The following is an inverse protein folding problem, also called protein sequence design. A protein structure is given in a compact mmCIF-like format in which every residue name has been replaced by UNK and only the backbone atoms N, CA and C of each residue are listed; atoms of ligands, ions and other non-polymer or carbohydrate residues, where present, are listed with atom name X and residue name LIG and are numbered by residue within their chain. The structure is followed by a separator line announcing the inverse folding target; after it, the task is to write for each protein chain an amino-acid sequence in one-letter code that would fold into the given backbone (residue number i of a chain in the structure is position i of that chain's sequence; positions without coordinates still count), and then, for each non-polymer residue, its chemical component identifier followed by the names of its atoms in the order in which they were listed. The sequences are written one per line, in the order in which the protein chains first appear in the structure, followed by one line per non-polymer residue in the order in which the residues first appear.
data_IF_925420042723
#
_entry.id   IF_925420042723
#
_cell.length_a   1.000
_cell.length_b   1.000
_cell.length_c   1.000
_cell.angle_alpha   90.00
_cell.angle_beta   90.00
_cell.angle_gamma   90.00
#
_symmetry.space_group_name_H-M   'P 1'
#
loop_
_entity.id
_entity.type
_entity.pdbx_description
1 polymer ?
#
# COMPACT_ATOMS: atom_id res chain seq x y z
N UNK A 1 -23.44 -36.59 -28.42
CA UNK A 1 -23.98 -35.62 -26.87
C UNK A 1 -23.17 -35.84 -25.93
N UNK A 2 -22.27 -34.74 -25.47
CA UNK A 2 -21.29 -34.72 -24.64
C UNK A 2 -21.65 -33.75 -23.24
N UNK A 3 -22.43 -33.93 -22.21
CA UNK A 3 -22.19 -33.42 -21.29
C UNK A 3 -21.37 -32.37 -20.95
N UNK A 4 -21.12 -31.56 -21.04
CA UNK A 4 -20.69 -30.40 -20.46
C UNK A 4 -20.93 -29.92 -18.72
N UNK A 5 -20.04 -30.70 -18.04
CA UNK A 5 -19.80 -30.52 -16.94
C UNK A 5 -19.31 -29.07 -16.80
N UNK A 6 -19.88 -28.30 -16.07
CA UNK A 6 -19.47 -26.92 -15.86
C UNK A 6 -18.89 -27.16 -14.84
N UNK A 7 -17.42 -26.70 -14.77
CA UNK A 7 -16.33 -26.49 -14.27
C UNK A 7 -16.85 -25.19 -13.14
N UNK A 8 -17.51 -25.17 -12.43
CA UNK A 8 -17.20 -24.01 -10.82
C UNK A 8 -16.26 -24.27 -10.25
N UNK A 9 -14.80 -23.57 -10.76
CA UNK A 9 -13.70 -23.43 -10.01
C UNK A 9 -13.62 -22.15 -9.61
N UNK A 10 -14.29 -21.43 -8.85
CA UNK A 10 -14.50 -19.99 -8.67
C UNK A 10 -14.70 -19.67 -7.18
N UNK A 11 -15.59 -20.69 -6.26
CA UNK A 11 -16.07 -19.99 -5.22
C UNK A 11 -15.33 -20.42 -3.87
N UNK A 12 -14.13 -19.82 -3.29
CA UNK A 12 -13.62 -20.43 -1.82
C UNK A 12 -13.53 -18.76 -1.12
N UNK A 13 -15.03 -18.13 -1.53
CA UNK A 13 -14.91 -16.90 -0.60
C UNK A 13 -16.42 -16.99 0.19
N UNK A 14 -16.42 -16.49 1.25
CA UNK A 14 -17.35 -16.56 2.45
C UNK A 14 -16.74 -16.89 3.67
N UNK A 15 -17.50 -16.75 4.72
CA UNK A 15 -17.56 -16.83 6.52
C UNK A 15 -17.70 -18.02 6.32
N UNK A 16 -17.21 -18.93 7.49
CA UNK A 16 -16.88 -20.25 8.15
C UNK A 16 -17.76 -20.35 9.13
N UNK A 17 -18.63 -21.02 9.90
CA UNK A 17 -19.14 -21.48 11.06
C UNK A 17 -20.38 -22.14 11.53
N UNK A 18 -20.77 -21.79 12.45
CA UNK A 18 -22.61 -22.11 12.46
C UNK A 18 -23.09 -20.99 12.44
N UNK A 19 -24.45 -21.74 11.62
CA UNK A 19 -25.75 -19.96 11.94
C UNK A 19 -26.53 -21.42 12.31
N UNK A 20 -27.37 -20.49 13.63
CA UNK A 20 -28.78 -21.10 14.32
C UNK A 20 -29.50 -20.27 14.21
N UNK A 21 -30.56 -21.28 13.63
CA UNK A 21 -31.92 -20.50 13.02
C UNK A 21 -33.22 -21.43 13.39
N UNK A 22 -34.09 -21.06 14.47
CA UNK A 22 -35.29 -21.74 15.05
C UNK A 22 -35.32 -22.96 15.81
N UNK A 23 -34.03 -22.67 16.54
CA UNK A 23 -33.32 -24.16 17.13
C UNK A 23 -32.59 -25.27 16.43
N UNK A 24 -32.88 -24.60 14.81
CA UNK A 24 -31.96 -25.61 13.74
C UNK A 24 -30.18 -24.99 14.11
N UNK A 25 -29.46 -26.00 14.00
CA UNK A 25 -27.77 -25.28 13.30
C UNK A 25 -27.45 -25.96 11.95
N UNK A 26 -27.02 -25.06 11.27
CA UNK A 26 -26.50 -25.28 10.33
C UNK A 26 -25.17 -24.78 10.23
N UNK A 27 -24.09 -25.72 9.42
CA UNK A 27 -22.68 -25.45 9.13
C UNK A 27 -23.04 -24.58 7.80
N UNK A 28 -21.83 -23.72 7.94
CA UNK A 28 -21.70 -22.82 6.91
C UNK A 28 -20.07 -22.35 6.50
N UNK A 29 -19.60 -23.07 5.73
CA UNK A 29 -18.32 -22.95 4.81
C UNK A 29 -17.78 -22.62 3.76
N UNK A 30 -17.36 -21.67 3.54
CA UNK A 30 -16.96 -21.04 2.87
C UNK A 30 -18.10 -19.92 1.91
N UNK A 31 -19.02 -19.75 3.29
CA UNK A 31 -20.23 -18.76 2.95
C UNK A 31 -21.83 -19.87 2.36
N UNK A 32 -21.13 -21.00 2.36
CA UNK A 32 -21.90 -22.22 1.81
C UNK A 32 -22.82 -22.57 2.78
N UNK A 33 -24.30 -22.69 3.00
CA UNK A 33 -25.28 -23.09 4.16
C UNK A 33 -25.61 -24.81 4.10
N UNK A 34 -25.28 -25.54 4.56
CA UNK A 34 -25.38 -26.78 4.78
C UNK A 34 -26.29 -26.97 5.68
N UNK A 35 -27.51 -28.02 5.27
CA UNK A 35 -28.53 -28.65 5.49
C UNK A 35 -27.30 -29.97 6.72
N UNK A 36 -27.80 -30.69 7.66
CA UNK A 36 -27.14 -31.59 8.71
C UNK A 36 -27.17 -33.01 7.49
N UNK A 37 -27.80 -33.28 6.43
CA UNK A 37 -27.45 -34.19 4.82
C UNK A 37 -26.43 -33.93 4.49
N UNK A 38 -25.48 -32.65 4.49
CA UNK A 38 -24.49 -32.12 3.96
C UNK A 38 -25.05 -31.43 2.82
N UNK A 39 -26.07 -31.20 2.35
CA UNK A 39 -26.89 -30.45 1.12
C UNK A 39 -26.48 -28.81 1.43
N UNK A 40 -26.32 -28.37 0.31
CA UNK A 40 -26.49 -27.11 0.17
C UNK A 40 -27.56 -26.37 0.08
N UNK A 41 -28.44 -25.89 0.91
CA UNK A 41 -29.74 -24.95 1.17
C UNK A 41 -29.75 -23.56 1.15
N UNK A 42 -28.15 -22.71 1.23
CA UNK A 42 -28.11 -21.66 0.99
C UNK A 42 -26.74 -21.16 0.97
N UNK A 43 -26.42 -20.01 1.02
CA UNK A 43 -25.51 -18.91 1.12
C UNK A 43 -25.42 -17.76 2.47
N UNK A 44 -24.42 -17.16 2.79
CA UNK A 44 -24.18 -16.13 4.11
C UNK A 44 -23.28 -15.95 3.18
N UNK A 45 -23.24 -14.01 3.16
CA UNK A 45 -22.01 -13.39 3.19
C UNK A 45 -21.74 -12.75 4.05
N UNK A 46 -20.50 -12.46 4.29
CA UNK A 46 -19.67 -11.39 5.28
C UNK A 46 -20.55 -10.09 6.33
N UNK A 47 -21.04 -9.45 4.99
CA UNK A 47 -22.29 -8.25 5.49
C UNK A 47 -23.59 -8.87 6.59
N UNK A 48 -23.76 -10.09 6.26
CA UNK A 48 -24.78 -10.22 6.83
C UNK A 48 -26.10 -10.85 6.19
N UNK A 49 -25.86 -10.49 4.69
CA UNK A 49 -26.83 -11.02 3.45
C UNK A 49 -26.89 -12.63 3.47
N UNK A 50 -28.12 -13.06 3.90
CA UNK A 50 -28.62 -14.66 2.84
C UNK A 50 -28.54 -14.74 1.46
N UNK A 51 -28.85 -15.83 1.23
CA UNK A 51 -29.51 -16.17 0.52
C UNK A 51 -30.15 -17.61 0.12
N UNK A 52 -30.86 -18.42 -0.14
CA UNK A 52 -31.25 -19.50 0.30
C UNK A 52 -32.82 -20.03 0.09
N UNK A 53 -32.93 -21.41 -0.16
CA UNK A 53 -34.32 -21.90 -0.19
C UNK A 53 -34.68 -22.80 1.20
N UNK A 54 -34.06 -22.34 2.58
CA UNK A 54 -34.46 -22.94 3.81
C UNK A 54 -35.05 -22.06 4.68
N UNK A 55 -35.75 -22.66 6.01
CA UNK A 55 -36.06 -22.06 7.10
C UNK A 55 -36.98 -20.50 6.06
N UNK A 56 -37.22 -19.82 7.39
CA UNK A 56 -37.76 -18.39 7.03
C UNK A 56 -37.48 -17.70 5.40
N UNK A 57 -36.45 -18.12 5.01
CA UNK A 57 -35.82 -18.01 3.68
C UNK A 57 -36.71 -18.33 2.61
N UNK A 58 -37.34 -19.86 2.65
CA UNK A 58 -38.47 -20.37 1.44
C UNK A 58 -39.63 -19.15 0.85
N UNK A 59 -39.95 -18.02 1.69
CA UNK A 59 -40.97 -17.57 1.50
C UNK A 59 -40.40 -16.11 1.11
N UNK A 60 -39.23 -15.92 1.20
CA UNK A 60 -38.68 -14.25 0.60
C UNK A 60 -37.42 -14.32 -0.68
N UNK A 61 -37.95 -13.82 -1.74
CA UNK A 61 -37.38 -13.71 -3.07
C UNK A 61 -36.06 -12.38 -2.84
N UNK A 62 -34.67 -13.20 -2.71
CA UNK A 62 -33.69 -12.37 -3.25
C UNK A 62 -32.79 -12.10 -1.70
N UNK A 63 -32.07 -11.69 -1.60
CA UNK A 63 -31.27 -11.05 -0.52
C UNK A 63 -31.79 -10.83 0.86
N UNK A 64 -31.31 -11.29 1.59
CA UNK A 64 -31.93 -10.71 2.99
C UNK A 64 -31.18 -10.79 3.68
N UNK A 65 -31.20 -9.71 4.97
CA UNK A 65 -30.28 -9.71 6.01
C UNK A 65 -30.65 -10.08 7.40
N UNK A 66 -29.54 -11.12 7.67
CA UNK A 66 -29.80 -11.90 9.11
C UNK A 66 -30.63 -11.46 9.85
N UNK A 67 -30.31 -9.89 10.28
CA UNK A 67 -30.87 -9.09 11.35
C UNK A 67 -32.54 -8.92 10.88
N UNK A 68 -33.20 -9.19 9.81
CA UNK A 68 -34.44 -9.35 9.44
C UNK A 68 -35.03 -11.01 9.56
N UNK A 69 -34.09 -11.81 10.31
CA UNK A 69 -34.91 -13.04 10.56
C UNK A 69 -34.72 -13.09 11.80
N UNK A 70 -35.76 -13.00 12.57
CA UNK A 70 -36.01 -13.64 13.56
C UNK A 70 -35.08 -14.85 14.69
N UNK A 71 -33.97 -14.44 16.03
CA UNK A 71 -33.37 -15.33 16.13
C UNK A 71 -32.40 -16.17 15.07
N UNK A 72 -32.35 -15.70 14.24
CA UNK A 72 -30.95 -16.02 13.23
C UNK A 72 -29.54 -15.57 13.50
N UNK A 73 -28.95 -16.30 14.39
CA UNK A 73 -27.32 -16.07 14.56
C UNK A 73 -26.17 -16.62 14.16
N UNK A 74 -24.88 -16.04 13.33
CA UNK A 74 -24.17 -16.60 12.94
C UNK A 74 -23.08 -16.67 14.02
N UNK A 75 -22.12 -17.27 14.26
CA UNK A 75 -20.93 -17.29 14.57
C UNK A 75 -19.70 -17.73 13.75
N UNK A 76 -18.87 -17.43 13.83
CA UNK A 76 -18.12 -18.11 13.34
C UNK A 76 -16.38 -17.00 12.48
N UNK A 77 -15.99 -17.54 11.56
CA UNK A 77 -15.18 -16.27 11.11
C UNK A 77 -15.69 -16.06 9.76
N UNK A 78 -14.96 -14.81 9.28
CA UNK A 78 -14.71 -14.41 7.54
C UNK A 78 -13.92 -14.67 6.95
N UNK A 79 -13.62 -14.92 5.44
CA UNK A 79 -12.59 -15.11 4.95
C UNK A 79 -11.21 -15.07 4.85
N UNK A 80 -11.18 -14.29 5.83
CA UNK A 80 -9.50 -13.83 5.96
C UNK A 80 -9.40 -14.47 7.55
N UNK A 81 -10.65 -15.24 8.14
CA UNK A 81 -9.95 -15.87 10.07
C UNK A 81 -9.99 -14.92 10.64
N UNK A 82 -10.73 -13.88 10.32
CA UNK A 82 -10.69 -13.28 11.61
C UNK A 82 -12.24 -13.35 11.97
N UNK A 83 -12.65 -13.35 13.52
CA UNK A 83 -13.96 -13.35 13.82
C UNK A 83 -15.52 -12.46 13.64
N UNK A 84 -16.18 -13.62 13.45
CA UNK A 84 -17.22 -12.87 12.61
C UNK A 84 -18.86 -13.32 13.09
N UNK A 85 -19.54 -12.27 14.00
CA UNK A 85 -20.50 -12.78 14.84
C UNK A 85 -21.81 -11.65 14.13
N UNK A 86 -23.15 -12.42 13.95
CA UNK A 86 -23.93 -11.81 12.64
C UNK A 86 -25.37 -12.53 13.49
N UNK A 87 -26.15 -11.29 13.63
CA UNK A 87 -26.30 -10.09 14.03
C UNK A 87 -25.30 -9.68 14.90
N UNK A 88 -24.55 -8.54 15.09
CA UNK A 88 -23.52 -8.07 15.94
C UNK A 88 -24.33 -7.32 17.05
N UNK A 89 -23.66 -7.15 18.24
CA UNK A 89 -23.73 -7.13 19.33
C UNK A 89 -24.76 -5.26 19.72
N UNK A 90 -24.06 -4.45 18.38
CA UNK A 90 -24.47 -3.22 18.10
C UNK A 90 -25.56 -3.44 16.83
N UNK A 91 -26.51 -2.74 17.41
CA UNK A 91 -28.01 -2.06 15.84
C UNK A 91 -26.73 -0.64 15.45
N UNK A 92 -26.64 -0.66 14.06
CA UNK A 92 -26.02 0.76 13.87
C UNK A 92 -26.80 0.65 12.33
N UNK A 93 -26.31 2.17 11.50
CA UNK A 93 -26.77 3.10 10.65
C UNK A 93 -27.08 2.12 9.60
N UNK A 94 -28.10 2.28 8.81
CA UNK A 94 -28.31 1.67 7.35
C UNK A 94 -28.17 2.67 5.93
N UNK A 95 -27.59 2.25 4.70
CA UNK A 95 -26.96 3.52 4.20
C UNK A 95 -26.17 3.16 2.69
N UNK A 96 -26.33 4.22 2.02
CA UNK A 96 -24.69 4.08 1.22
C UNK A 96 -23.35 5.01 2.17
N UNK A 97 -22.50 4.31 1.84
CA UNK A 97 -21.03 4.81 2.10
C UNK A 97 -20.16 5.24 1.12
N UNK A 98 -20.16 6.47 0.73
CA UNK A 98 -18.75 6.63 -0.52
C UNK A 98 -17.17 7.30 0.32
N UNK A 99 -16.73 6.17 0.60
CA UNK A 99 -14.91 6.26 0.57
C UNK A 99 -13.98 6.27 -0.23
N UNK A 100 -13.55 7.64 0.04
CA UNK A 100 -12.46 7.97 -1.36
C UNK A 100 -13.27 7.91 -2.54
N UNK A 101 -14.81 7.60 -3.27
CA UNK A 101 -15.04 7.69 -4.12
C UNK A 101 -15.21 6.26 -4.75
N UNK A 102 -14.92 5.64 -3.87
CA UNK A 102 -15.38 3.61 -3.31
C UNK A 102 -16.66 4.16 -2.95
N UNK A 103 -17.69 3.34 -3.73
CA UNK A 103 -19.01 3.06 -3.10
C UNK A 103 -19.22 1.85 -2.23
N UNK A 104 -19.99 1.64 -0.88
CA UNK A 104 -19.66 0.89 0.14
C UNK A 104 -20.99 1.03 0.60
N UNK A 105 -21.49 -0.38 0.68
CA UNK A 105 -22.97 -0.67 1.35
C UNK A 105 -22.75 -0.62 3.02
N UNK A 106 -23.67 0.19 3.84
CA UNK A 106 -23.48 -0.10 5.22
C UNK A 106 -24.87 -0.80 5.35
N UNK A 107 -24.88 -1.70 5.86
CA UNK A 107 -25.96 -2.64 6.63
C UNK A 107 -26.33 -2.92 7.98
N UNK A 108 -27.38 -2.24 8.58
CA UNK A 108 -27.00 -2.62 10.34
C UNK A 108 -25.35 -1.99 11.08
N UNK A 109 -25.22 -0.58 10.82
CA UNK A 109 -23.40 -0.41 11.16
C UNK A 109 -22.21 -1.44 10.06
N UNK A 110 -22.39 -2.09 10.01
CA UNK A 110 -21.78 -3.16 8.65
C UNK A 110 -21.14 -2.76 7.64
N UNK A 111 -19.77 -1.86 7.31
CA UNK A 111 -19.47 -1.68 6.23
C UNK A 111 -18.80 -2.85 5.31
N UNK A 112 -19.66 -2.98 3.87
CA UNK A 112 -19.04 -3.69 2.90
C UNK A 112 -19.16 -3.19 1.96
N UNK A 113 -18.15 -4.12 0.82
CA UNK A 113 -18.23 -3.41 -0.42
C UNK A 113 -18.87 -4.55 -1.37
N UNK A 114 -19.39 -4.26 -2.88
CA UNK A 114 -20.38 -4.17 -3.55
C UNK A 114 -20.28 -5.82 -3.47
N UNK A 115 -19.68 -6.94 -3.46
CA UNK A 115 -19.23 -7.94 -3.38
C UNK A 115 -19.92 -8.55 -2.33
N UNK A 116 -20.32 -7.70 -1.49
CA UNK A 116 -20.60 -8.52 0.17
C UNK A 116 -19.38 -8.84 1.21
N UNK A 117 -17.95 -8.77 1.02
CA UNK A 117 -16.98 -8.42 1.99
C UNK A 117 -16.84 -7.53 2.95
N UNK A 118 -17.10 -7.59 4.08
CA UNK A 118 -17.15 -6.83 4.92
C UNK A 118 -15.49 -6.20 5.39
N UNK A 119 -15.46 -4.92 5.56
CA UNK A 119 -14.75 -4.33 5.57
C UNK A 119 -14.35 -3.33 6.95
N UNK A 120 -15.47 -3.14 7.87
CA UNK A 120 -15.65 -2.17 8.71
C UNK A 120 -16.62 -2.19 9.40
N UNK A 121 -17.27 -1.33 10.45
CA UNK A 121 -18.11 -0.81 11.26
C UNK A 121 -18.39 1.21 11.04
N UNK A 122 -19.70 1.09 10.98
CA UNK A 122 -19.94 2.77 10.68
C UNK A 122 -20.97 3.13 11.95
N UNK A 123 -21.26 3.65 13.09
CA UNK A 123 -22.20 4.16 14.50
C UNK A 123 -22.85 5.34 14.03
N UNK A 124 -23.68 5.42 14.46
CA UNK A 124 -24.91 6.96 14.24
C UNK A 124 -24.21 7.86 14.49
N UNK A 125 -23.02 7.83 15.38
CA UNK A 125 -21.86 9.23 15.69
C UNK A 125 -20.79 9.47 14.30
N UNK A 126 -20.94 8.87 13.54
CA UNK A 126 -20.43 8.90 12.49
C UNK A 126 -18.66 8.56 12.39
N UNK A 127 -18.37 7.13 13.16
CA UNK A 127 -17.19 6.73 13.34
C UNK A 127 -17.11 5.39 12.32
N UNK A 128 -15.93 5.88 12.02
CA UNK A 128 -15.32 4.49 11.46
C UNK A 128 -14.21 3.07 11.95
N UNK A 129 -14.86 2.50 11.77
CA UNK A 129 -13.98 1.13 12.35
C UNK A 129 -14.06 0.10 10.85
N UNK A 130 -12.15 -0.08 10.62
CA UNK A 130 -11.80 -1.12 10.03
C UNK A 130 -11.39 -2.31 10.24
N UNK A 131 -11.51 -3.31 9.88
CA UNK A 131 -11.60 -4.82 9.82
C UNK A 131 -10.09 -5.22 9.24
N UNK A 132 -9.04 -5.32 9.56
CA UNK A 132 -7.30 -5.12 9.25
C UNK A 132 -7.25 -6.48 9.25
N UNK A 133 -7.10 -7.08 7.92
CA UNK A 133 -7.17 -8.54 7.59
C UNK A 133 -5.40 -8.73 7.86
N UNK A 134 -4.61 -7.81 8.02
CA UNK A 134 -3.21 -8.15 7.64
C UNK A 134 -2.29 -8.35 9.29
N UNK A 135 -3.41 -8.40 10.38
CA UNK A 135 -2.72 -7.87 11.36
C UNK A 135 -3.94 -8.58 12.40
N UNK A 136 -5.31 -9.37 11.59
CA UNK A 136 -6.03 -9.97 12.24
C UNK A 136 -6.82 -9.15 13.80
N UNK A 137 -6.94 -7.83 13.02
CA UNK A 137 -8.08 -7.03 14.09
C UNK A 137 -9.63 -6.69 13.64
N UNK A 138 -9.89 -7.07 14.49
CA UNK A 138 -11.57 -6.80 14.06
C UNK A 138 -12.67 -5.45 13.97
N UNK A 139 -11.51 -5.03 14.59
CA UNK A 139 -12.08 -3.60 14.92
C UNK A 139 -11.25 -2.35 15.36
N UNK A 140 -10.31 -1.33 14.50
CA UNK A 140 -9.72 -0.21 14.90
C UNK A 140 -10.57 0.87 14.57
N UNK A 141 -10.89 2.00 15.23
CA UNK A 141 -11.23 2.99 15.02
C UNK A 141 -9.98 3.54 14.26
N UNK A 142 -10.52 4.42 13.10
CA UNK A 142 -9.88 5.82 12.21
C UNK A 142 -10.02 6.84 12.92
N UNK A 143 -8.62 7.62 12.41
CA UNK A 143 -8.62 8.86 12.97
C UNK A 143 -8.42 9.74 12.43
N UNK A 144 -8.50 11.31 12.54
CA UNK A 144 -8.53 12.34 11.42
C UNK A 144 -7.32 12.05 10.71
N UNK A 145 -6.70 11.23 10.93
CA UNK A 145 -5.26 11.24 10.65
C UNK A 145 -5.05 10.20 9.07
N UNK A 146 -6.44 9.29 9.63
CA UNK A 146 -5.85 7.98 8.63
C UNK A 146 -7.47 7.77 8.13
N UNK A 147 -8.59 8.14 8.08
CA UNK A 147 -9.51 8.34 7.84
C UNK A 147 -9.19 9.19 6.38
N UNK A 148 -9.73 8.65 4.99
CA UNK A 148 -10.10 8.96 3.88
C UNK A 148 -11.05 10.43 3.97
N UNK A 149 -11.42 10.36 2.66
CA UNK A 149 -12.73 11.47 2.66
C UNK A 149 -13.88 10.79 2.90
N UNK A 150 -14.93 10.89 3.30
CA UNK A 150 -15.99 10.41 3.21
C UNK A 150 -16.92 10.99 3.68
N UNK A 151 -18.61 10.03 2.81
CA UNK A 151 -20.17 10.64 2.89
C UNK A 151 -20.77 9.33 2.70
N UNK A 152 -21.62 9.55 3.42
CA UNK A 152 -22.82 9.17 4.02
C UNK A 152 -23.87 9.56 4.22
N UNK A 153 -24.81 8.97 3.22
CA UNK A 153 -26.15 9.06 3.05
C UNK A 153 -27.26 7.53 3.35
N UNK A 154 -28.12 7.85 4.48
CA UNK A 154 -29.01 6.43 4.88
C UNK A 154 -30.11 7.20 5.77
N UNK A 155 -29.83 6.29 6.60
CA UNK A 155 -30.74 5.94 7.87
C UNK A 155 -29.93 5.64 9.69
N UNK A 156 -29.68 6.29 10.42
CA UNK A 156 -29.70 5.81 11.76
C UNK A 156 -30.05 4.58 12.19
N UNK A 157 -29.80 4.10 13.19
CA UNK A 157 -30.30 3.03 13.78
C UNK A 157 -31.70 3.14 13.86
N UNK A 158 -32.34 3.95 14.41
CA UNK A 158 -33.48 5.09 15.15
C UNK A 158 -34.34 5.19 13.78
N UNK A 159 -34.10 4.76 12.52
CA UNK A 159 -34.84 4.88 11.70
C UNK A 159 -34.86 6.61 11.04
N UNK A 160 -34.38 7.26 11.53
CA UNK A 160 -34.34 8.65 11.19
C UNK A 160 -33.41 9.00 10.11
N UNK A 161 -33.83 9.82 8.67
CA UNK A 161 -33.12 10.02 7.90
C UNK A 161 -31.54 10.75 8.01
N UNK A 162 -30.49 10.15 7.74
CA UNK A 162 -29.05 11.12 8.18
C UNK A 162 -28.21 11.11 7.10
N UNK A 163 -27.40 11.91 6.95
CA UNK A 163 -26.52 12.45 5.90
C UNK A 163 -24.98 13.00 6.74
N UNK A 164 -23.74 12.13 6.35
CA UNK A 164 -22.59 12.33 7.16
C UNK A 164 -21.59 12.53 6.22
N UNK A 165 -20.83 14.08 6.33
CA UNK A 165 -19.99 13.73 5.28
C UNK A 165 -18.53 13.81 6.67
N UNK A 166 -16.99 13.54 6.07
CA UNK A 166 -16.08 13.88 6.63
C UNK A 166 -15.00 14.42 5.58
N UNK A 167 -14.74 15.31 5.47
CA UNK A 167 -13.95 15.71 4.22
C UNK A 167 -12.20 16.52 4.83
N UNK A 168 -11.65 15.60 4.51
CA UNK A 168 -10.34 15.43 4.92
C UNK A 168 -9.78 17.06 4.22
N UNK A 169 -8.81 17.53 5.11
CA UNK A 169 -8.56 18.74 4.36
C UNK A 169 -7.41 18.70 3.77
N UNK A 170 -7.76 18.16 2.56
CA UNK A 170 -6.76 18.31 1.34
C UNK A 170 -6.80 19.62 0.61
N UNK A 171 -5.62 19.54 0.25
CA UNK A 171 -5.10 20.71 -0.73
C UNK A 171 -5.93 21.06 -2.30
N UNK A 172 -5.85 19.47 -2.94
CA UNK A 172 -7.02 19.59 -4.03
C UNK A 172 -8.28 18.31 -4.11
N UNK A 173 -9.43 18.98 -3.53
CA UNK A 173 -10.82 18.03 -3.63
C UNK A 173 -10.65 17.05 -5.05
N UNK A 174 -10.12 17.42 -6.41
CA UNK A 174 -10.73 17.19 -7.11
C UNK A 174 -9.27 15.70 -8.02
N UNK A 175 -8.71 15.97 -6.93
CA UNK A 175 -7.34 14.86 -7.00
C UNK A 175 -7.54 13.76 -6.16
N UNK A 176 -6.74 12.55 -6.58
CA UNK A 176 -7.12 11.71 -5.19
C UNK A 176 -6.06 11.81 -4.47
N UNK A 177 -5.93 10.98 -2.89
CA UNK A 177 -6.04 11.06 -1.96
C UNK A 177 -4.34 11.06 -2.34
N UNK A 178 -3.89 10.24 -2.97
CA UNK A 178 -2.10 9.53 -2.93
C UNK A 178 -1.58 10.90 -3.86
N UNK A 179 -1.93 11.62 -4.82
CA UNK A 179 -1.93 12.74 -5.47
C UNK A 179 -1.49 14.08 -4.53
N UNK A 180 -2.66 13.99 -3.74
CA UNK A 180 -3.00 15.17 -2.71
C UNK A 180 -1.04 15.31 -1.68
N UNK A 181 -1.26 14.06 -1.22
CA UNK A 181 -0.01 13.83 -0.26
C UNK A 181 1.10 13.89 -1.01
N UNK A 182 1.62 13.35 -2.13
CA UNK A 182 2.25 14.02 -3.20
C UNK A 182 2.56 15.54 -3.39
N UNK A 183 1.44 16.30 -3.16
CA UNK A 183 1.63 17.61 -3.63
C UNK A 183 2.47 18.49 -2.54
N UNK A 184 1.35 17.69 -1.27
CA UNK A 184 1.72 18.52 -0.06
C UNK A 184 3.34 18.19 0.16
N UNK A 185 3.81 16.91 0.20
CA UNK A 185 5.08 16.57 0.53
C UNK A 185 6.38 17.24 -0.29
N UNK A 186 6.01 18.08 -1.57
CA UNK A 186 6.87 19.03 -2.27
C UNK A 186 6.42 20.54 -2.18
N UNK A 187 6.97 21.01 -1.25
CA UNK A 187 6.95 22.69 -1.04
C UNK A 187 7.62 23.16 -2.41
N UNK A 188 6.72 24.09 -3.04
CA UNK A 188 6.58 24.92 -4.09
C UNK A 188 6.31 23.88 -5.41
N UNK A 189 5.52 22.25 -5.14
CA UNK A 189 4.81 21.74 -6.53
C UNK A 189 4.25 22.62 -7.68
N UNK A 190 4.01 23.77 -6.96
CA UNK A 190 3.00 24.51 -8.20
C UNK A 190 3.78 25.02 -8.87
N UNK A 191 4.98 25.36 -8.76
CA UNK A 191 5.71 26.04 -9.48
C UNK A 191 7.01 25.39 -10.50
N UNK A 192 6.37 24.24 -10.37
CA UNK A 192 6.78 22.94 -11.54
C UNK A 192 6.07 23.17 -12.93
N UNK A 193 7.01 22.85 -13.87
CA UNK A 193 6.27 22.55 -14.99
C UNK A 193 5.43 21.42 -15.57
N UNK A 194 4.81 21.16 -16.28
CA UNK A 194 4.17 20.00 -16.59
C UNK A 194 5.10 18.34 -16.90
N UNK A 195 6.35 18.30 -17.41
CA UNK A 195 6.86 17.24 -17.41
C UNK A 195 7.31 16.99 -15.97
N UNK A 196 8.04 18.54 -14.97
CA UNK A 196 8.37 17.91 -13.77
C UNK A 196 7.33 17.86 -12.89
N UNK A 197 6.04 18.19 -13.18
CA UNK A 197 4.83 17.40 -12.47
C UNK A 197 4.79 15.98 -12.52
N UNK A 198 5.00 15.37 -13.95
CA UNK A 198 4.76 13.71 -14.27
C UNK A 198 5.60 13.17 -13.63
N UNK A 199 6.54 13.97 -13.72
CA UNK A 199 7.92 13.15 -13.08
C UNK A 199 7.69 12.49 -11.73
N UNK A 200 7.57 14.11 -10.84
CA UNK A 200 7.17 13.41 -9.37
C UNK A 200 6.00 12.59 -9.02
N UNK A 201 4.72 12.79 -10.02
CA UNK A 201 3.84 12.20 -9.40
C UNK A 201 3.80 10.67 -9.66
N UNK A 202 4.98 10.37 -10.56
CA UNK A 202 5.26 9.03 -10.94
C UNK A 202 6.22 8.69 -9.78
N UNK A 203 7.31 8.79 -9.93
CA UNK A 203 8.03 8.36 -8.61
C UNK A 203 7.66 8.51 -7.53
N UNK A 204 6.82 8.92 -7.44
CA UNK A 204 6.25 9.11 -5.53
C UNK A 204 5.14 8.28 -5.67
N UNK A 205 4.33 7.62 -6.46
CA UNK A 205 2.99 7.34 -6.54
C UNK A 205 2.88 6.35 -5.56
N UNK A 206 4.07 5.00 -5.55
CA UNK A 206 3.82 4.17 -4.63
C UNK A 206 3.63 4.46 -3.19
N UNK A 207 4.68 5.24 -3.23
CA UNK A 207 5.16 5.40 -1.62
C UNK A 207 3.92 6.26 -0.98
N UNK A 208 3.49 7.19 -1.39
CA UNK A 208 2.23 7.89 -1.25
C UNK A 208 0.68 7.13 -1.13
N UNK A 209 0.77 6.05 -2.50
CA UNK A 209 -0.54 5.14 -2.34
C UNK A 209 -0.60 4.21 -0.99
N UNK A 210 0.50 3.62 -0.46
CA UNK A 210 1.06 2.91 0.65
C UNK A 210 1.16 3.18 2.14
N UNK A 211 0.46 4.60 1.52
CA UNK A 211 0.83 5.25 3.25
C UNK A 211 2.01 6.04 3.58
N UNK A 212 3.22 5.36 3.33
CA UNK A 212 4.98 5.43 3.94
C UNK A 212 5.24 6.88 3.50
N UNK A 213 4.79 8.02 2.59
CA UNK A 213 4.67 9.03 2.15
C UNK A 213 4.61 9.94 3.20
N UNK A 214 3.41 9.56 3.73
CA UNK A 214 2.90 10.33 4.90
C UNK A 214 3.67 10.16 6.14
N UNK A 215 3.79 8.76 6.85
CA UNK A 215 4.74 8.49 8.23
C UNK A 215 6.20 9.35 7.86
N UNK A 216 6.73 9.76 6.25
CA UNK A 216 8.22 9.97 6.09
C UNK A 216 8.12 11.51 6.24
N UNK A 217 6.84 11.64 5.67
CA UNK A 217 7.01 13.60 6.13
C UNK A 217 6.44 14.21 7.26
N UNK A 218 5.67 13.60 8.22
CA UNK A 218 5.55 14.07 9.38
C UNK A 218 6.70 13.82 10.24
N UNK A 219 7.23 12.36 10.01
CA UNK A 219 8.78 11.93 10.72
C UNK A 219 10.20 13.42 10.23
N UNK A 220 10.01 13.42 9.29
CA UNK A 220 10.98 14.19 8.35
C UNK A 220 10.59 15.36 8.10
N UNK A 221 9.56 15.38 7.63
CA UNK A 221 9.66 16.99 6.86
C UNK A 221 8.78 17.04 5.16
N UNK A 222 9.15 17.65 4.87
CA UNK A 222 8.59 18.30 3.62
C UNK A 222 10.14 18.32 2.32
N UNK A 223 9.70 18.20 1.39
CA UNK A 223 10.81 18.48 0.06
C UNK A 223 11.13 19.69 -0.62
N UNK A 224 11.84 20.47 0.01
CA UNK A 224 12.29 21.78 -0.94
C UNK A 224 12.24 21.33 -2.39
N UNK A 225 12.52 22.82 -3.06
CA UNK A 225 13.26 23.29 -3.93
C UNK A 225 14.14 24.30 -4.28
N UNK A 226 15.95 23.98 -4.17
CA UNK A 226 16.74 25.07 -3.93
C UNK A 226 17.59 25.05 -2.86
N UNK A 227 18.82 25.00 -3.82
CA UNK A 227 20.19 25.21 -3.57
C UNK A 227 20.69 24.34 -2.02
N UNK A 228 20.56 22.78 -2.12
CA UNK A 228 21.83 22.21 -1.43
C UNK A 228 23.06 21.07 -1.93
N UNK A 229 23.84 21.36 -1.34
CA UNK A 229 25.18 20.97 -1.71
C UNK A 229 25.27 19.48 -1.87
N UNK A 230 25.14 18.50 -2.80
CA UNK A 230 25.57 17.51 -2.26
C UNK A 230 27.16 17.11 -1.43
N UNK A 231 26.85 16.95 -0.57
CA UNK A 231 27.63 16.58 0.52
C UNK A 231 28.03 15.68 1.26
N UNK A 232 27.40 14.81 1.63
CA UNK A 232 28.50 13.49 2.56
C UNK A 232 26.86 13.63 3.56
N UNK A 233 26.22 12.88 3.64
CA UNK A 233 25.39 12.36 4.45
C UNK A 233 26.05 11.76 5.92
N UNK A 234 27.57 11.69 5.66
CA UNK A 234 27.78 11.73 7.08
C UNK A 234 28.28 13.49 7.59
N UNK A 235 27.57 13.79 8.88
CA UNK A 235 28.22 14.99 9.55
C UNK A 235 27.35 16.29 8.95
N UNK A 236 25.97 16.11 10.23
CA UNK A 236 25.51 17.64 10.59
C UNK A 236 25.36 18.46 9.24
N UNK A 237 24.10 18.20 8.81
CA UNK A 237 22.84 18.73 7.91
C UNK A 237 21.69 18.35 7.72
N UNK A 238 21.24 17.50 7.84
CA UNK A 238 19.93 16.57 8.49
C UNK A 238 19.47 16.63 9.30
N UNK A 239 19.23 17.79 9.89
CA UNK A 239 18.29 17.58 11.72
C UNK A 239 16.97 18.87 11.42
N UNK A 240 16.80 19.19 10.41
CA UNK A 240 15.86 19.79 10.16
C UNK A 240 15.13 20.09 8.77
N UNK A 241 14.72 18.83 8.64
CA UNK A 241 13.00 18.48 7.82
C UNK A 241 13.05 18.53 6.26
N UNK A 242 14.16 19.04 5.94
CA UNK A 242 13.59 19.32 4.66
C UNK A 242 14.81 18.49 3.49
N UNK A 243 14.58 17.78 2.52
CA UNK A 243 15.40 17.33 1.02
C UNK A 243 15.05 18.40 0.61
N UNK A 244 16.46 19.02 -0.26
CA UNK A 244 16.85 20.06 -1.21
C UNK A 244 16.86 19.34 -2.40
N UNK A 245 16.49 19.64 -3.31
CA UNK A 245 16.52 19.18 -4.71
C UNK A 245 17.34 20.57 -5.49
N UNK A 246 19.00 20.51 -5.65
CA UNK A 246 19.89 20.97 -6.54
C UNK A 246 18.85 21.11 -7.77
N UNK A 247 18.33 22.70 -8.38
CA UNK A 247 17.37 23.17 -9.57
C UNK A 247 18.18 22.44 -11.10
N UNK A 248 19.23 22.66 -11.36
CA UNK A 248 20.05 22.53 -12.36
C UNK A 248 20.14 21.02 -12.66
N UNK A 249 20.52 20.62 -11.02
CA UNK A 249 20.30 18.93 -11.37
C UNK A 249 19.18 17.90 -11.70
N UNK A 250 17.94 18.62 -11.00
CA UNK A 250 16.84 18.24 -11.54
C UNK A 250 16.08 18.62 -12.57
N UNK A 251 16.31 19.13 -13.29
CA UNK A 251 15.98 19.71 -14.71
C UNK A 251 17.01 18.95 -15.89
N UNK A 252 18.37 18.66 -15.27
CA UNK A 252 19.15 17.65 -15.96
C UNK A 252 18.67 15.95 -15.81
N UNK A 253 18.20 15.40 -14.59
CA UNK A 253 17.73 14.34 -14.37
C UNK A 253 16.66 14.07 -15.11
N UNK A 254 15.27 15.31 -15.16
CA UNK A 254 14.15 14.80 -15.51
C UNK A 254 14.61 14.49 -17.56
N UNK A 255 15.28 15.05 -18.06
CA UNK A 255 15.85 15.41 -19.30
C UNK A 255 16.45 13.95 -19.29
N UNK A 256 17.28 13.72 -18.96
CA UNK A 256 17.94 12.33 -19.22
C UNK A 256 16.96 11.01 -18.54
N UNK A 257 16.00 11.00 -17.97
CA UNK A 257 14.57 10.25 -17.30
C UNK A 257 14.15 10.04 -18.87
N UNK A 258 13.59 11.60 -19.37
CA UNK A 258 12.81 11.36 -21.05
C UNK A 258 13.11 10.67 -22.05
N UNK A 259 14.71 10.98 -21.86
CA UNK A 259 15.28 10.19 -23.30
C UNK A 259 15.87 8.58 -23.05
N UNK A 260 16.21 8.38 -21.88
CA UNK A 260 16.50 7.21 -21.32
C UNK A 260 15.97 6.22 -20.38
N UNK A 261 14.72 6.59 -19.52
CA UNK A 261 14.34 5.81 -18.62
C UNK A 261 14.81 6.13 -17.63
N UNK A 262 14.02 4.84 -16.62
CA UNK A 262 14.58 5.13 -15.28
C UNK A 262 16.33 4.83 -14.68
N UNK A 263 16.60 3.96 -15.70
CA UNK A 263 17.83 4.05 -15.81
C UNK A 263 19.28 4.40 -17.30
N UNK A 264 20.21 4.55 -17.06
CA UNK A 264 21.09 5.08 -18.17
C UNK A 264 22.23 4.45 -17.89
N UNK A 265 23.62 4.20 -18.86
CA UNK A 265 24.88 4.01 -18.98
C UNK A 265 25.25 5.17 -19.58
N UNK A 266 26.34 5.93 -18.75
CA UNK A 266 27.16 6.92 -19.09
C UNK A 266 28.32 6.62 -19.60
N UNK A 267 29.09 7.27 -20.14
CA UNK A 267 30.66 7.07 -20.13
C UNK A 267 31.01 7.94 -19.17
N UNK A 268 32.29 7.52 -18.90
CA UNK A 268 33.13 8.68 -17.89
C UNK A 268 34.11 8.93 -18.40
N UNK A 269 35.08 10.03 -17.84
CA UNK A 269 35.89 10.26 -18.21
C UNK A 269 37.23 9.76 -18.84
N UNK A 270 37.33 8.24 -17.52
CA UNK A 270 38.24 7.04 -18.24
C UNK A 270 37.48 6.18 -19.05
N UNK A 271 38.45 5.73 -20.13
CA UNK A 271 37.63 5.32 -21.07
C UNK A 271 38.73 3.82 -21.24
N UNK A 272 37.60 2.74 -21.47
CA UNK A 272 36.69 2.27 -21.78
C UNK A 272 35.64 2.64 -20.95
N UNK A 273 35.65 2.68 -19.87
CA UNK A 273 34.58 2.34 -18.59
C UNK A 273 32.99 3.56 -18.92
N UNK A 274 32.34 2.90 -18.00
CA UNK A 274 30.74 3.41 -18.03
C UNK A 274 30.71 3.39 -16.67
N UNK A 275 29.02 4.14 -16.48
CA UNK A 275 29.03 4.05 -15.27
C UNK A 275 27.24 3.91 -15.03
N UNK A 276 26.31 2.76 -14.78
CA UNK A 276 25.12 2.99 -14.76
C UNK A 276 24.46 3.95 -13.84
N UNK A 277 23.35 4.70 -14.46
CA UNK A 277 22.80 5.38 -13.11
C UNK A 277 21.72 5.49 -13.55
N UNK A 278 20.65 5.61 -12.01
CA UNK A 278 19.15 6.01 -11.87
C UNK A 278 18.58 7.13 -12.14
N UNK A 279 18.07 7.31 -12.60
CA UNK A 279 17.47 8.66 -13.45
C UNK A 279 16.07 9.26 -12.15
N UNK A 280 16.25 8.72 -11.28
CA UNK A 280 15.01 8.60 -9.95
C UNK A 280 15.77 9.76 -8.84
N UNK A 281 16.19 10.78 -9.02
CA UNK A 281 16.52 11.97 -7.97
C UNK A 281 15.77 11.76 -7.23
N UNK A 282 14.02 12.39 -7.34
CA UNK A 282 13.26 12.54 -5.90
C UNK A 282 13.08 11.11 -5.46
N UNK A 283 12.83 10.12 -5.64
CA UNK A 283 12.89 8.93 -5.16
C UNK A 283 14.06 8.40 -4.39
N UNK A 284 15.14 8.99 -4.99
CA UNK A 284 16.66 8.76 -4.19
C UNK A 284 16.35 9.53 -3.24
N UNK A 285 16.32 10.61 -3.29
CA UNK A 285 16.22 11.82 -1.84
C UNK A 285 15.34 10.91 -0.78
N UNK A 286 13.87 10.94 -1.31
CA UNK A 286 12.87 10.13 -0.27
C UNK A 286 13.28 8.85 0.06
N UNK A 287 14.12 8.13 -0.36
CA UNK A 287 14.85 7.02 0.04
C UNK A 287 15.91 7.11 1.27
N UNK A 288 16.46 8.10 0.94
CA UNK A 288 17.72 8.95 2.40
C UNK A 288 16.37 9.04 3.54
N UNK A 289 14.92 10.02 3.20
CA UNK A 289 14.16 10.05 4.43
C UNK A 289 13.39 8.63 4.98
N UNK A 290 12.70 7.60 4.06
CA UNK A 290 12.79 6.34 4.50
C UNK A 290 13.53 5.88 5.25
N UNK A 291 14.95 5.86 5.14
CA UNK A 291 15.91 4.94 5.81
C UNK A 291 15.87 5.59 7.32
N UNK A 292 15.25 6.78 7.94
CA UNK A 292 15.03 6.98 8.95
C UNK A 292 13.80 6.82 10.15
N UNK A 293 12.77 5.77 8.96
CA UNK A 293 11.87 5.43 9.45
C UNK A 293 11.56 4.08 9.53
N UNK A 294 13.19 3.67 9.54
CA UNK A 294 13.02 2.26 9.46
C UNK A 294 13.57 1.97 10.77
N UNK A 295 13.43 0.35 11.37
CA UNK A 295 13.95 -0.52 12.53
C UNK A 295 15.44 -0.16 12.56
N UNK A 296 15.65 -0.43 13.67
CA UNK A 296 17.68 -0.88 13.61
C UNK A 296 18.11 -1.86 13.26
N UNK A 297 17.19 -3.08 13.17
CA UNK A 297 17.01 -4.62 12.76
C UNK A 297 16.71 -4.42 11.01
N UNK A 298 15.87 -3.63 10.70
CA UNK A 298 16.05 -3.50 8.90
C UNK A 298 17.01 -2.87 8.35
N UNK A 299 18.00 -1.90 9.12
CA UNK A 299 19.12 -0.92 8.86
C UNK A 299 20.28 -1.95 8.77
N UNK A 300 20.43 -2.60 9.89
CA UNK A 300 21.79 -3.84 10.06
C UNK A 300 21.14 -4.87 8.73
N UNK A 301 20.17 -5.43 8.37
CA UNK A 301 20.28 -6.10 7.18
C UNK A 301 20.60 -5.53 6.04
N UNK A 302 20.27 -3.96 5.75
CA UNK A 302 20.92 -3.52 4.83
C UNK A 302 21.94 -2.98 4.65
N UNK A 303 22.49 -2.74 5.68
CA UNK A 303 24.28 -2.97 5.82
C UNK A 303 25.09 -4.26 5.12
N UNK A 304 24.48 -5.15 5.89
CA UNK A 304 25.15 -6.65 5.68
C UNK A 304 25.14 -7.03 4.13
N UNK A 305 23.81 -6.27 3.72
CA UNK A 305 23.64 -6.76 2.23
C UNK A 305 24.53 -5.88 1.45
N UNK A 306 24.28 -4.56 1.60
CA UNK A 306 25.80 -3.29 1.01
C UNK A 306 27.38 -4.32 1.07
N UNK A 307 27.50 -4.41 2.07
CA UNK A 307 28.93 -5.33 2.61
C UNK A 307 28.86 -6.81 1.16
N UNK A 308 28.45 -6.96 1.72
CA UNK A 308 28.23 -8.40 0.50
C UNK A 308 28.50 -7.42 -0.58
N UNK A 309 27.59 -6.79 -1.41
CA UNK A 309 28.12 -6.41 -2.55
C UNK A 309 28.85 -5.47 -2.83
N UNK A 310 29.37 -4.86 -2.29
CA UNK A 310 30.70 -4.16 -1.85
C UNK A 310 31.56 -5.06 -1.93
N UNK A 311 31.94 -6.07 -1.31
CA UNK A 311 32.95 -7.10 -1.22
C UNK A 311 33.21 -7.52 -2.81
N UNK A 312 31.92 -8.11 -3.02
CA UNK A 312 31.77 -8.65 -4.20
C UNK A 312 32.22 -7.95 -5.42
N UNK A 313 31.23 -6.67 -5.71
CA UNK A 313 32.12 -5.03 -6.67
C UNK A 313 33.83 -5.57 -6.81
N UNK A 314 33.83 -5.14 -5.66
CA UNK A 314 35.56 -5.07 -5.17
C UNK A 314 36.37 -6.37 -6.17
N UNK A 315 36.23 -7.40 -5.95
CA UNK A 315 36.37 -8.82 -6.78
C UNK A 315 36.11 -8.96 -7.85
N UNK A 316 34.99 -8.34 -8.63
CA UNK A 316 34.66 -8.81 -9.81
C UNK A 316 35.21 -7.44 -11.21
N UNK A 317 34.63 -6.39 -10.22
CA UNK A 317 34.75 -5.31 -10.81
C UNK A 317 35.98 -4.00 -10.12
N UNK A 318 37.03 -4.55 -9.98
CA UNK A 318 37.94 -3.37 -9.17
C UNK A 318 37.88 -2.16 -9.96
N UNK A 319 38.11 -1.10 -8.98
CA UNK A 319 38.47 0.09 -9.63
C UNK A 319 39.30 0.41 -10.20
N UNK A 320 39.40 1.31 -11.84
CA UNK A 320 40.74 0.86 -12.93
C UNK A 320 41.46 2.14 -11.86
N UNK A 321 42.43 1.71 -12.54
CA UNK A 321 43.92 2.65 -11.69
C UNK A 321 43.45 4.28 -12.58
N UNK A 322 43.67 4.93 -11.61
CA UNK A 322 43.13 6.57 -11.49
C UNK A 322 42.31 6.79 -11.79
N UNK A 323 41.09 5.84 -11.40
CA UNK A 323 39.58 6.60 -11.03
C UNK A 323 40.00 6.97 -9.71
N UNK A 324 39.42 7.70 -9.63
CA UNK A 324 39.15 9.06 -7.89
C UNK A 324 38.15 8.66 -7.28
N UNK A 325 36.33 8.57 -8.29
CA UNK A 325 35.63 8.18 -7.93
C UNK A 325 35.29 6.56 -6.70
N UNK A 326 34.09 6.35 -5.81
CA UNK A 326 33.83 5.64 -5.46
C UNK A 326 32.90 4.58 -6.27
N UNK A 327 32.24 5.05 -7.26
CA UNK A 327 31.18 4.31 -8.12
C UNK A 327 31.80 3.23 -8.97
N UNK A 328 30.52 2.27 -8.69
CA UNK A 328 30.85 0.70 -9.61
C UNK A 328 30.99 1.43 -11.13
N UNK A 329 32.37 1.51 -11.97
CA UNK A 329 32.61 2.08 -12.97
C UNK A 329 32.43 0.37 -13.79
N UNK A 330 32.39 -0.03 -14.94
CA UNK A 330 31.96 -1.08 -15.59
C UNK A 330 32.72 -0.97 -17.24
N UNK A 331 33.31 -1.98 -18.22
CA UNK A 331 33.26 -2.04 -19.66
C UNK A 331 32.07 -2.41 -20.08
N UNK A 332 31.87 -1.90 -21.19
CA UNK A 332 30.23 -1.76 -21.60
C UNK A 332 29.62 -3.24 -21.69
N UNK A 333 31.00 -4.45 -21.96
CA UNK A 333 30.43 -5.58 -22.25
C UNK A 333 29.68 -6.13 -20.99
N UNK A 334 30.04 -5.54 -19.43
CA UNK A 334 29.80 -6.24 -18.00
C UNK A 334 28.82 -4.92 -18.13
N UNK A 335 27.85 -4.28 -18.37
CA UNK A 335 26.63 -3.40 -17.81
C UNK A 335 25.93 -4.44 -17.33
N UNK A 336 25.54 -5.52 -17.98
CA UNK A 336 24.35 -6.91 -17.95
C UNK A 336 24.97 -7.33 -16.46
N UNK A 337 26.22 -7.24 -16.21
CA UNK A 337 26.54 -8.59 -15.04
C UNK A 337 27.24 -7.41 -13.65
N UNK A 338 26.66 -6.21 -14.19
CA UNK A 338 26.87 -4.90 -12.95
C UNK A 338 26.26 -5.75 -11.41
N UNK A 339 26.85 -5.61 -10.13
CA UNK A 339 26.37 -5.91 -9.27
C UNK A 339 25.35 -4.96 -8.62
N UNK A 340 25.73 -3.80 -8.73
CA UNK A 340 24.64 -2.94 -7.97
C UNK A 340 23.78 -2.44 -8.97
N UNK A 341 22.76 -1.28 -8.52
CA UNK A 341 21.27 -1.08 -9.65
C UNK A 341 22.02 0.20 -10.14
N UNK A 342 22.71 1.29 -9.45
CA UNK A 342 23.46 2.00 -10.03
C UNK A 342 24.72 2.34 -9.55
N UNK A 343 25.60 2.60 -10.14
CA UNK A 343 27.25 2.29 -9.94
C UNK A 343 27.56 3.54 -8.55
N UNK A 344 27.02 4.43 -8.70
CA UNK A 344 26.65 5.50 -7.11
C UNK A 344 26.78 4.97 -6.16
N UNK A 345 25.09 3.94 -5.92
CA UNK A 345 25.22 2.81 -4.76
C UNK A 345 26.68 2.08 -4.28
N UNK A 346 27.71 1.90 -4.89
CA UNK A 346 28.49 1.68 -3.91
C UNK A 346 29.35 2.66 -3.50
N UNK A 347 29.11 4.12 -3.36
CA UNK A 347 29.64 4.53 -2.77
C UNK A 347 30.09 4.86 -1.38
N UNK A 348 28.38 4.70 -0.44
CA UNK A 348 28.04 4.21 0.53
C UNK A 348 26.86 3.58 0.77
N UNK A 349 26.74 2.69 2.43
CA UNK A 349 25.72 2.10 2.10
C UNK A 349 24.12 3.08 2.61
N UNK A 350 23.71 4.06 2.93
CA UNK A 350 23.16 5.41 2.59
C UNK A 350 22.58 5.32 1.21
N UNK A 351 23.61 5.49 0.27
CA UNK A 351 23.61 5.84 -1.25
C UNK A 351 23.10 4.63 -2.24
N UNK A 352 23.52 3.33 -1.66
CA UNK A 352 23.22 2.01 -1.60
C UNK A 352 21.48 1.77 -2.13
N UNK A 353 21.35 1.90 -0.44
CA UNK A 353 19.59 1.97 -0.18
C UNK A 353 18.96 3.16 -1.08
N UNK A 354 18.96 4.58 -1.09
CA UNK A 354 18.59 5.27 -1.19
C UNK A 354 18.52 4.92 -3.22
N UNK A 355 19.73 4.35 -3.94
CA UNK A 355 19.14 4.05 -5.50
C UNK A 355 18.24 2.72 -5.58
N UNK A 356 18.13 1.77 -4.11
CA UNK A 356 17.89 0.56 -4.38
C UNK A 356 15.65 1.34 -3.99
N UNK A 357 15.82 1.94 -3.27
CA UNK A 357 14.60 2.84 -3.45
C UNK A 357 13.63 3.30 -4.55
N UNK A 358 14.86 4.30 -4.86
CA UNK A 358 14.68 4.80 -6.76
C UNK A 358 14.32 4.26 -7.60
N UNK A 359 14.76 2.67 -7.75
CA UNK A 359 14.91 1.50 -8.70
C UNK A 359 13.26 1.02 -8.41
N UNK A 360 12.99 0.60 -7.04
CA UNK A 360 11.78 0.43 -6.50
C UNK A 360 10.67 1.13 -7.03
N UNK A 361 10.72 2.47 -6.80
CA UNK A 361 9.60 3.34 -7.46
C UNK A 361 9.14 3.16 -8.35
N UNK A 362 9.60 2.70 -9.87
CA UNK A 362 8.68 2.61 -10.78
C UNK A 362 8.84 1.03 -11.25
N UNK A 363 7.62 0.58 -12.06
CA UNK A 363 7.68 -0.48 -12.00
C UNK A 363 8.94 -1.12 -13.17
N UNK A 364 9.00 -0.54 -14.30
CA UNK A 364 10.35 -0.98 -14.87
C UNK A 364 11.94 -1.44 -14.31
N UNK A 365 12.03 -0.39 -13.48
CA UNK A 365 13.23 -0.46 -12.90
C UNK A 365 13.04 -1.28 -11.93
N UNK A 366 11.92 -1.50 -11.06
CA UNK A 366 11.91 -2.51 -10.28
C UNK A 366 11.99 -3.96 -10.67
N UNK A 367 11.57 -4.22 -11.68
CA UNK A 367 12.09 -5.44 -12.15
C UNK A 367 13.20 -5.97 -12.37
N UNK A 368 14.11 -4.46 -12.70
CA UNK A 368 15.60 -4.83 -12.94
C UNK A 368 15.87 -5.51 -11.56
N UNK A 369 16.03 -4.36 -10.44
CA UNK A 369 16.53 -4.90 -8.90
C UNK A 369 15.85 -5.70 -8.80
N UNK A 370 14.67 -6.52 -9.00
CA UNK A 370 14.15 -7.80 -8.43
C UNK A 370 15.64 -8.81 -9.02
N UNK A 371 15.72 -8.55 -10.40
CA UNK A 371 16.76 -9.75 -10.89
C UNK A 371 18.06 -9.62 -10.27
N UNK A 372 18.57 -8.12 -10.50
CA UNK A 372 19.85 -8.07 -10.21
C UNK A 372 20.57 -7.88 -8.34
N UNK A 373 19.33 -7.80 -7.82
CA UNK A 373 19.81 -7.64 -6.38
C UNK A 373 18.22 -7.76 -5.78
N UNK A 374 17.73 -9.63 -5.72
CA UNK A 374 16.67 -9.79 -4.68
C UNK A 374 16.67 -9.72 -3.33
N UNK A 375 17.87 -9.48 -2.38
CA UNK A 375 17.97 -9.35 -1.54
C UNK A 375 16.81 -7.74 -0.69
N UNK A 376 17.38 -6.56 -1.63
CA UNK A 376 17.10 -5.49 -1.71
C UNK A 376 15.65 -4.66 -1.76
N UNK A 377 15.49 -5.67 -3.04
CA UNK A 377 14.00 -5.89 -3.95
C UNK A 377 12.85 -6.80 -2.33
N UNK A 378 13.33 -7.96 -1.67
CA UNK A 378 12.27 -8.34 -0.60
C UNK A 378 12.08 -7.38 0.33
N UNK A 379 13.15 -6.52 0.78
CA UNK A 379 13.39 -5.23 1.86
C UNK A 379 12.24 -4.72 1.75
N UNK A 380 12.36 -4.40 0.11
CA UNK A 380 11.23 -3.11 -0.14
C UNK A 380 10.69 -3.43 -0.02
N UNK A 381 10.12 -4.59 -1.00
CA UNK A 381 8.48 -5.60 -0.69
C UNK A 381 8.02 -5.47 0.34
N UNK A 382 8.48 -5.32 1.73
CA UNK A 382 8.42 -6.35 2.98
C UNK A 382 7.70 -4.59 3.88
N UNK A 383 8.54 -4.03 3.71
CA UNK A 383 8.76 -2.41 3.63
C UNK A 383 6.86 -1.69 3.51
N UNK A 384 6.65 -2.31 2.06
CA UNK A 384 4.98 -2.00 1.87
C UNK A 384 4.31 -2.97 2.41
N UNK A 385 4.12 -3.92 1.78
CA UNK A 385 3.48 -5.33 2.34
C UNK A 385 3.30 -5.69 4.05
N UNK A 386 4.57 -5.28 4.88
CA UNK A 386 4.81 -5.75 6.14
C UNK A 386 5.50 -4.80 6.81
N UNK A 387 5.30 -3.40 7.12
CA UNK A 387 5.15 -2.49 7.41
C UNK A 387 5.98 -2.94 8.83
N UNK A 388 4.97 -3.44 9.74
CA UNK A 388 5.23 -3.96 11.11
C UNK A 388 6.65 -4.77 11.10
N UNK A 389 7.01 -5.21 10.31
CA UNK A 389 8.11 -5.32 10.95
C UNK A 389 9.46 -4.98 10.36
N UNK A 390 9.44 -4.05 9.23
CA UNK A 390 10.61 -3.33 9.06
C UNK A 390 10.75 -2.03 9.26
N UNK A 391 9.23 -1.23 9.77
CA UNK A 391 9.58 -0.04 10.36
C UNK A 391 9.81 0.01 12.19
N UNK A 392 10.20 1.08 12.53
CA UNK A 392 10.17 1.71 14.03
C UNK A 392 8.90 1.51 14.85
N UNK A 393 8.66 0.87 15.72
CA UNK A 393 7.58 0.64 16.71
C UNK A 393 6.81 1.76 16.80
N UNK A 394 7.22 3.24 17.17
CA UNK A 394 6.40 4.37 16.97
C UNK A 394 5.44 4.68 15.71
N UNK A 395 5.98 4.07 14.82
CA UNK A 395 5.05 4.06 13.62
C UNK A 395 4.13 3.19 13.60
N UNK A 396 3.92 2.29 13.62
CA UNK A 396 3.51 0.78 13.00
C UNK A 396 2.23 1.36 13.11
N UNK A 397 1.20 1.59 14.35
CA UNK A 397 0.21 1.82 14.18
C UNK A 397 -0.95 2.50 13.39
N UNK A 398 -0.15 3.93 13.11
CA UNK A 398 -0.01 4.89 11.94
C UNK A 398 -0.43 4.06 10.76
N UNK A 399 0.50 3.08 10.56
CA UNK A 399 1.08 2.72 9.02
C UNK A 399 -0.41 1.60 8.63
N UNK A 400 -0.32 1.13 9.82
CA UNK A 400 -1.12 0.06 9.33
C UNK A 400 -2.45 0.73 9.30
N UNK A 401 -3.39 1.36 10.21
CA UNK A 401 -4.65 2.36 10.08
C UNK A 401 -4.73 2.94 8.68
N UNK A 402 -3.87 3.35 8.49
CA UNK A 402 -3.79 4.43 7.19
C UNK A 402 -3.45 2.88 5.77
N UNK A 403 -2.82 2.26 5.74
CA UNK A 403 -2.84 1.66 4.98
C UNK A 403 -4.28 0.41 5.14
N UNK A 404 -5.05 0.01 5.65
CA UNK A 404 -6.10 -1.01 5.88
C UNK A 404 -7.33 0.38 5.36
N UNK A 405 -7.25 1.66 5.81
CA UNK A 405 -7.62 2.77 4.92
C UNK A 405 -7.89 2.83 3.54
N UNK A 406 -6.42 2.75 3.16
CA UNK A 406 -5.86 3.27 1.91
C UNK A 406 -6.32 2.07 0.68
N UNK A 407 -6.48 0.43 1.49
CA UNK A 407 -6.94 -0.12 0.65
C UNK A 407 -9.06 -0.14 0.52
N UNK A 408 -9.34 -0.20 1.35
CA UNK A 408 -10.68 0.69 1.90
C UNK A 408 -11.33 1.34 0.77
N UNK A 409 -10.55 2.53 0.31
CA UNK A 409 -10.43 3.94 -0.71
C UNK A 409 -10.24 3.44 -2.08
N UNK A 410 -9.56 2.20 -2.02
CA UNK A 410 -9.30 1.93 -3.70
C UNK A 410 -7.52 2.68 -3.80
N UNK A 411 -6.67 2.78 -3.07
CA UNK A 411 -5.56 3.44 -3.46
C UNK A 411 -4.65 2.89 -3.17
N UNK A 412 -4.74 1.58 -2.12
CA UNK A 412 -3.88 0.55 -2.02
C UNK A 412 -4.37 -0.63 -2.47
N UNK A 413 -3.78 -0.86 -3.37
CA UNK A 413 -4.13 -2.56 -4.20
C UNK A 413 -3.17 -3.17 -4.30
N UNK A 414 -3.44 -4.82 -4.45
CA UNK A 414 -2.76 -5.88 -3.89
C UNK A 414 -1.80 -5.51 -5.58
N UNK A 415 -2.06 -5.00 -6.93
CA UNK A 415 -1.71 -4.47 -7.95
C UNK A 415 -0.13 -3.52 -7.54
N UNK A 416 -0.50 -2.83 -6.42
CA UNK A 416 0.39 -1.82 -6.35
C UNK A 416 1.78 -2.30 -6.59
N UNK A 417 2.69 -3.44 -5.94
CA UNK A 417 4.00 -4.27 -5.96
C UNK A 417 3.62 -5.41 -6.93
N UNK A 418 2.57 -5.26 -7.83
CA UNK A 418 3.03 -6.99 -8.89
C UNK A 418 3.72 -6.11 -9.86
N UNK A 419 4.36 -7.06 -10.34
CA UNK A 419 5.11 -7.55 -11.14
C UNK A 419 4.80 -7.04 -12.83
#
# INVERSE_FOLDING_TARGET
MSTKVSTMSEQSQGPSGFIELGGEMFLVDYGRICAADGSQCGYLYEDGYLKGNFGPLTEKHGLVAIDDIEGCVFRGIDSSGMELDLPGVRVGPDGTLKYNGVVLTVINGRIATQDHRLVGEFDDEGEIYVRDREIKEPRRRLDENTQLNSYFEGNRSDGSAWTHEFGRPLYRKNLSYSDNEIIRYFDDFDKLNQPQKQYVMESMRLWASCGLLQIVRKSEGVAQFGNVRHGAAGVTGVRHGNVTLDKEEFEKEIMLYKRFGPLAVIAIRLQPYVEVRVNLVVSHEFGHQLEFVLSQASQTLITELYEKHKAKSGRYYPLPNGYEGYAEVLTPQQVHQRVFISGYARTSMHEYWAECVAAFSVRESRKMLKELDPGAYAILRDVVTNPSKMIRPVFREQIMDLQTSLRIGGEYTESLIAD
#
